data_IF_127161885154
#
_entry.id   IF_127161885154
#
_cell.length_a   1.000
_cell.length_b   1.000
_cell.length_c   1.000
_cell.angle_alpha   90.00
_cell.angle_beta   90.00
_cell.angle_gamma   90.00
#
_symmetry.space_group_name_H-M   'P 1'
#
loop_
_entity.id
_entity.type
_entity.pdbx_description
1 polymer ?
#
# COMPACT_ATOMS: atom_id res chain seq x y z
N UNK A 1 3.51 -1.97 -15.51
CA UNK A 1 3.99 -1.98 -16.86
C UNK A 1 4.27 -2.77 -18.03
N UNK A 2 5.17 -3.78 -17.79
CA UNK A 2 5.82 -4.74 -18.47
C UNK A 2 5.12 -5.51 -19.43
N UNK A 3 3.91 -6.22 -17.76
CA UNK A 3 2.76 -6.93 -18.46
C UNK A 3 2.28 -6.59 -19.47
N UNK A 4 1.36 -5.55 -19.50
CA UNK A 4 0.37 -4.89 -20.07
C UNK A 4 1.37 -4.64 -21.58
N UNK A 5 2.56 -4.62 -21.92
CA UNK A 5 3.12 -3.88 -22.96
C UNK A 5 3.23 -5.60 -23.54
N UNK A 6 3.19 -7.28 -22.57
CA UNK A 6 4.10 -8.11 -23.19
C UNK A 6 2.43 -8.38 -23.64
N UNK A 7 1.05 -8.02 -23.04
CA UNK A 7 -0.15 -8.71 -23.59
C UNK A 7 -0.56 -7.59 -24.92
N UNK A 8 0.29 -6.99 -25.61
CA UNK A 8 0.17 -6.07 -26.70
C UNK A 8 -0.89 -4.66 -26.72
N UNK A 9 -0.39 -4.22 -25.11
CA UNK A 9 -0.78 -2.64 -24.80
C UNK A 9 0.33 -2.04 -25.16
N UNK A 10 0.08 -0.82 -26.13
CA UNK A 10 1.11 0.14 -26.55
C UNK A 10 1.10 1.11 -25.26
N UNK A 11 2.55 1.88 -25.60
CA UNK A 11 2.82 3.17 -24.37
C UNK A 11 1.50 4.28 -24.96
N UNK A 12 1.47 4.19 -25.96
CA UNK A 12 0.64 5.44 -26.18
C UNK A 12 -0.89 5.11 -25.31
N UNK A 13 -1.31 3.80 -25.53
CA UNK A 13 -2.81 3.44 -25.11
C UNK A 13 -2.58 3.73 -23.51
N UNK A 14 -1.16 3.33 -22.61
CA UNK A 14 -1.43 3.51 -21.17
C UNK A 14 -1.30 4.99 -20.73
N UNK A 15 -0.70 6.41 -22.22
CA UNK A 15 -1.05 7.61 -21.32
C UNK A 15 -2.62 8.10 -22.26
N UNK A 16 -3.57 6.80 -21.89
CA UNK A 16 -5.22 7.19 -22.55
C UNK A 16 -5.87 6.70 -21.67
N UNK A 17 -5.34 6.02 -20.69
CA UNK A 17 -5.75 5.30 -19.05
C UNK A 17 -6.89 6.56 -18.61
N UNK A 18 -8.24 7.01 -18.64
CA UNK A 18 -8.88 7.81 -17.95
C UNK A 18 -9.04 7.55 -17.08
N UNK A 19 -8.24 7.97 -15.91
CA UNK A 19 -8.52 8.13 -14.48
C UNK A 19 -9.21 9.15 -13.85
N UNK A 20 -10.82 9.08 -13.29
CA UNK A 20 -11.27 10.45 -12.57
C UNK A 20 -10.57 10.67 -11.43
N UNK A 21 -10.32 12.03 -10.92
CA UNK A 21 -9.54 12.43 -9.70
C UNK A 21 -8.74 11.66 -9.22
N UNK A 22 -7.79 11.31 -10.20
CA UNK A 22 -6.63 11.20 -10.21
C UNK A 22 -5.28 11.63 -9.16
N UNK A 23 -6.12 13.10 -8.68
CA UNK A 23 -5.27 14.06 -7.52
C UNK A 23 -5.52 13.52 -6.64
N UNK A 24 -6.71 12.36 -6.30
CA UNK A 24 -7.19 11.85 -4.69
C UNK A 24 -5.96 11.12 -4.14
N UNK A 25 -4.98 10.35 -5.28
CA UNK A 25 -3.82 9.10 -4.95
C UNK A 25 -2.92 9.99 -4.35
N UNK A 26 -2.59 11.06 -5.72
CA UNK A 26 -1.40 12.29 -5.28
C UNK A 26 -1.48 12.62 -3.63
N UNK A 27 -2.88 13.10 -3.57
CA UNK A 27 -3.11 13.78 -2.31
C UNK A 27 -2.87 12.70 -0.91
N UNK A 28 -3.67 11.41 -0.89
CA UNK A 28 -3.53 10.14 -0.24
C UNK A 28 -1.28 10.05 -0.07
N UNK A 29 -1.06 9.80 -1.02
CA UNK A 29 0.74 10.22 -0.84
C UNK A 29 1.34 11.09 0.17
N UNK A 30 0.97 12.12 -0.33
CA UNK A 30 1.35 13.74 -0.08
C UNK A 30 0.71 13.95 1.65
N UNK A 31 -0.20 13.38 1.77
CA UNK A 31 -0.58 13.30 3.18
C UNK A 31 0.11 12.36 4.57
N UNK A 32 0.37 11.07 3.71
CA UNK A 32 1.04 9.87 4.49
C UNK A 32 2.43 10.73 4.56
N UNK A 33 3.26 10.67 3.08
CA UNK A 33 4.73 11.50 3.22
C UNK A 33 4.83 12.30 4.23
N UNK A 34 4.40 13.43 3.69
CA UNK A 34 3.77 15.03 4.68
C UNK A 34 3.95 14.52 6.18
N UNK A 35 2.88 13.81 6.35
CA UNK A 35 3.04 13.81 8.03
C UNK A 35 3.54 12.87 8.64
N UNK A 36 4.51 11.89 7.54
CA UNK A 36 5.49 11.16 8.06
C UNK A 36 6.59 11.85 8.54
N UNK A 37 7.40 12.71 7.46
CA UNK A 37 8.34 14.36 7.44
C UNK A 37 7.99 15.13 8.09
N UNK A 38 6.87 15.58 9.22
CA UNK A 38 6.35 16.02 10.36
C UNK A 38 6.99 15.55 11.27
N UNK A 39 6.40 14.33 11.43
CA UNK A 39 7.01 13.01 12.76
C UNK A 39 8.48 13.10 12.80
N UNK A 40 9.00 12.92 11.52
CA UNK A 40 10.40 12.65 11.69
C UNK A 40 11.15 14.28 12.35
N UNK A 41 10.80 14.88 11.97
CA UNK A 41 11.50 16.41 12.15
C UNK A 41 10.67 17.01 13.72
N UNK A 42 9.98 15.81 14.33
CA UNK A 42 9.39 16.39 16.07
C UNK A 42 8.29 17.45 15.86
N UNK A 43 7.66 17.79 14.54
CA UNK A 43 6.75 18.78 14.37
C UNK A 43 5.34 18.08 15.31
N UNK A 44 5.22 17.05 14.74
CA UNK A 44 4.22 15.84 15.31
C UNK A 44 4.50 14.38 16.05
N UNK A 45 3.29 14.52 17.09
CA UNK A 45 4.01 12.77 17.39
C UNK A 45 3.33 12.08 16.99
N UNK A 46 4.03 10.66 16.34
CA UNK A 46 3.28 9.54 16.01
C UNK A 46 1.98 9.13 16.39
N UNK A 47 1.62 9.38 17.71
CA UNK A 47 0.46 9.11 18.13
C UNK A 47 -0.25 9.92 17.17
N UNK A 48 -0.36 10.95 16.84
CA UNK A 48 -1.26 11.64 15.81
C UNK A 48 -1.40 11.60 14.45
N UNK A 49 0.05 11.70 14.02
CA UNK A 49 -0.10 11.88 12.69
C UNK A 49 0.42 10.17 11.86
N UNK A 50 0.32 9.30 12.97
CA UNK A 50 -0.13 7.98 12.50
C UNK A 50 -1.60 7.53 12.01
N UNK A 51 -2.51 7.83 12.85
CA UNK A 51 -3.94 7.41 12.36
C UNK A 51 -4.70 8.32 12.04
N UNK A 52 -3.99 9.58 11.54
CA UNK A 52 -4.20 10.85 10.53
C UNK A 52 -3.90 10.61 8.95
N UNK A 53 -2.79 10.14 9.19
CA UNK A 53 -2.09 10.05 7.64
C UNK A 53 -3.13 9.22 7.20
N UNK A 54 -3.71 7.71 7.86
CA UNK A 54 -4.05 6.41 7.82
C UNK A 54 -5.47 6.84 7.39
N UNK A 55 -6.55 7.95 7.98
CA UNK A 55 -7.54 8.25 7.77
C UNK A 55 -7.35 8.96 6.38
N UNK A 56 -6.17 9.84 6.54
CA UNK A 56 -6.59 10.80 5.31
C UNK A 56 -6.51 9.73 4.17
N UNK A 57 -5.37 8.49 3.57
CA UNK A 57 -5.07 7.89 2.69
C UNK A 57 -6.27 6.88 2.23
N UNK A 58 -7.30 6.43 3.32
CA UNK A 58 -8.47 5.77 3.05
C UNK A 58 -9.23 6.50 2.47
N UNK A 59 -9.27 7.89 3.21
CA UNK A 59 -10.71 8.68 2.73
C UNK A 59 -10.41 9.11 1.04
N UNK A 60 -8.95 9.36 0.80
CA UNK A 60 -8.25 9.86 -0.85
C UNK A 60 -8.37 8.82 -1.53
N UNK A 61 -7.91 7.56 -1.21
CA UNK A 61 -7.47 6.48 -1.86
C UNK A 61 -9.29 6.04 -1.84
N UNK A 62 -10.30 5.78 -1.08
CA UNK A 62 -11.18 5.53 -1.27
C UNK A 62 -12.24 6.10 -1.97
N UNK A 63 -12.11 7.59 -2.03
CA UNK A 63 -12.74 8.59 -3.06
C UNK A 63 -12.43 7.94 -4.68
N UNK A 64 -11.27 7.70 -4.93
CA UNK A 64 -10.50 7.77 -6.07
C UNK A 64 -11.18 6.50 -6.65
N UNK A 65 -10.87 5.66 -5.85
CA UNK A 65 -11.69 4.50 -6.07
C UNK A 65 -13.42 4.34 -6.42
N UNK A 66 -14.17 5.19 -5.44
CA UNK A 66 -15.25 5.55 -5.67
C UNK A 66 -15.37 5.74 -7.40
N UNK A 67 -14.83 6.91 -7.31
CA UNK A 67 -15.03 7.66 -8.88
C UNK A 67 -14.45 7.20 -9.77
N UNK A 68 -13.63 6.01 -9.64
CA UNK A 68 -13.04 4.95 -10.49
C UNK A 68 -13.98 3.43 -10.34
N UNK A 69 -15.06 3.41 -9.98
CA UNK A 69 -15.54 2.04 -9.32
C UNK A 69 -15.72 0.93 -10.49
N UNK A 70 -15.87 1.57 -11.96
CA UNK A 70 -16.13 0.78 -12.89
C UNK A 70 -14.67 -0.01 -13.48
N UNK A 71 -13.24 0.41 -12.66
CA UNK A 71 -12.03 -0.69 -13.11
C UNK A 71 -11.87 -1.52 -11.82
N UNK A 72 -12.06 -2.90 -11.98
CA UNK A 72 -12.26 -3.75 -11.10
C UNK A 72 -11.26 -4.44 -10.33
N UNK A 73 -10.47 -4.50 -11.03
CA UNK A 73 -8.64 -4.23 -10.34
C UNK A 73 -8.35 -2.86 -9.09
N UNK A 74 -8.91 -1.63 -8.93
CA UNK A 74 -9.31 -1.17 -7.86
C UNK A 74 -9.48 -1.59 -6.46
N UNK A 75 -10.77 -2.76 -6.92
CA UNK A 75 -11.27 -3.83 -5.46
C UNK A 75 -10.02 -4.46 -4.82
N UNK A 76 -9.15 -4.45 -5.48
CA UNK A 76 -8.08 -5.38 -5.03
C UNK A 76 -6.87 -4.72 -4.05
N UNK A 77 -7.04 -3.33 -4.56
CA UNK A 77 -6.65 -2.15 -4.05
C UNK A 77 -6.90 -2.08 -2.81
N UNK A 78 -8.87 -1.82 -2.56
CA UNK A 78 -9.37 -1.50 -1.54
C UNK A 78 -9.31 -2.74 -0.55
N UNK A 79 -9.66 -4.00 -0.81
CA UNK A 79 -8.48 -5.10 -0.38
C UNK A 79 -7.68 -5.26 0.81
N UNK A 80 -6.81 -5.21 -0.12
CA UNK A 80 -5.30 -4.64 0.53
C UNK A 80 -5.05 -3.78 1.61
N UNK A 81 -5.53 -3.04 1.33
CA UNK A 81 -5.95 -1.49 2.14
C UNK A 81 -6.73 -1.85 3.51
N UNK A 82 -8.06 -2.57 3.26
CA UNK A 82 -8.61 -2.84 4.50
C UNK A 82 -8.15 -4.42 5.42
N UNK A 83 -7.22 -4.63 4.92
CA UNK A 83 -6.66 -5.68 5.43
C UNK A 83 -5.49 -5.31 6.25
N UNK A 84 -4.65 -4.28 5.72
CA UNK A 84 -3.84 -3.63 6.62
C UNK A 84 -4.74 -3.03 7.61
N UNK A 85 -5.38 -2.06 7.15
CA UNK A 85 -5.89 -1.30 8.26
C UNK A 85 -7.19 -2.00 9.65
N UNK A 86 -7.15 -3.38 9.27
CA UNK A 86 -7.84 -4.11 9.62
C UNK A 86 -6.72 -4.96 10.96
N UNK A 87 -5.56 -4.94 10.49
CA UNK A 87 -4.37 -5.27 11.02
C UNK A 87 -3.64 -4.22 12.41
N UNK A 88 -4.03 -3.06 11.82
CA UNK A 88 -3.38 -1.80 12.73
C UNK A 88 -4.41 -1.34 13.46
N UNK A 89 -5.53 -1.45 13.27
CA UNK A 89 -6.75 -0.89 14.04
C UNK A 89 -6.70 -2.21 15.47
N UNK A 90 -6.75 -3.64 15.43
CA UNK A 90 -6.75 -4.70 16.24
C UNK A 90 -5.02 -4.54 16.97
N UNK A 91 -4.19 -3.86 16.38
CA UNK A 91 -3.15 -4.29 17.02
C UNK A 91 -2.44 -2.79 17.69
N UNK A 92 -3.60 -1.72 17.54
CA UNK A 92 -3.99 -0.11 18.57
C UNK A 92 -3.08 0.74 17.60
N UNK A 93 -3.04 0.70 16.61
CA UNK A 93 -2.55 1.50 15.22
C UNK A 93 -1.28 1.36 14.65
N UNK A 94 -0.37 0.13 15.54
CA UNK A 94 0.96 -0.28 14.89
C UNK A 94 0.35 -1.90 13.93
N UNK A 95 1.31 -1.61 12.55
CA UNK A 95 1.50 -3.22 12.13
C UNK A 95 2.61 -3.72 12.42
N UNK A 96 2.16 -5.20 13.16
CA UNK A 96 3.33 -6.19 13.65
C UNK A 96 4.08 -6.96 12.56
N UNK A 97 5.54 -7.36 12.76
CA UNK A 97 6.14 -7.39 11.91
C UNK A 97 7.29 -8.23 11.95
N UNK A 98 7.35 -9.27 11.47
CA UNK A 98 8.00 -10.77 11.82
C UNK A 98 9.22 -10.54 11.42
N UNK A 99 10.04 -10.96 12.90
CA UNK A 99 11.90 -11.03 13.21
C UNK A 99 11.80 -11.89 12.53
N UNK A 100 11.58 -12.87 11.96
CA UNK A 100 12.22 -14.67 10.93
C UNK A 100 11.85 -13.50 9.87
N UNK A 101 11.05 -12.93 9.45
CA UNK A 101 10.58 -12.15 7.73
C UNK A 101 11.99 -11.23 8.08
N UNK A 102 12.00 -10.35 8.59
CA UNK A 102 12.96 -9.25 8.67
C UNK A 102 14.94 -9.57 8.51
N UNK A 103 14.88 -10.92 8.90
CA UNK A 103 16.06 -11.65 9.31
C UNK A 103 16.32 -12.30 7.71
N UNK A 104 15.37 -12.83 7.08
CA UNK A 104 15.05 -13.63 5.85
C UNK A 104 15.70 -12.53 4.88
N UNK A 105 14.90 -11.42 5.10
CA UNK A 105 15.02 -9.75 3.94
C UNK A 105 16.03 -9.78 4.27
N UNK A 106 17.46 -10.14 4.80
CA UNK A 106 18.67 -9.43 5.46
C UNK A 106 18.73 -7.94 5.85
N UNK A 107 17.32 -7.54 6.70
CA UNK A 107 17.49 -6.34 7.52
C UNK A 107 17.24 -7.01 9.38
N UNK A 108 17.36 -8.36 9.40
CA UNK A 108 17.74 -8.35 10.67
C UNK A 108 18.21 -7.40 11.82
N UNK A 109 19.03 -6.59 11.43
CA UNK A 109 19.81 -5.84 12.47
C UNK A 109 18.08 -4.35 13.00
N UNK A 110 17.06 -4.80 12.44
CA UNK A 110 16.18 -3.91 13.08
C UNK A 110 15.69 -4.02 13.80
N UNK A 111 15.44 -5.58 14.26
CA UNK A 111 14.59 -6.59 15.37
C UNK A 111 15.09 -5.58 16.85
N UNK A 112 16.33 -5.65 16.82
CA UNK A 112 16.72 -4.90 18.22
C UNK A 112 16.26 -3.71 18.36
N UNK A 113 16.07 -2.64 17.26
CA UNK A 113 15.44 -1.09 17.15
C UNK A 113 13.99 -1.46 16.97
N UNK A 114 12.90 -2.37 16.95
CA UNK A 114 11.64 -2.38 17.38
C UNK A 114 11.42 -3.23 18.46
N UNK A 115 12.33 -3.47 19.36
CA UNK A 115 12.43 -4.26 20.54
C UNK A 115 12.31 -3.47 21.86
N UNK A 116 13.22 -2.35 20.98
CA UNK A 116 13.82 -1.20 22.48
C UNK A 116 12.65 0.35 22.12
N UNK A 117 12.87 0.44 20.75
CA UNK A 117 12.43 1.65 20.24
C UNK A 117 10.93 0.87 19.86
N UNK A 118 9.64 1.83 20.47
CA UNK A 118 8.35 1.46 19.74
C UNK A 118 8.45 3.29 18.70
N UNK A 119 9.17 2.73 17.52
CA UNK A 119 8.47 2.88 16.13
C UNK A 119 7.43 3.27 16.19
N UNK A 120 6.84 4.37 16.25
CA UNK A 120 5.24 4.75 16.56
C UNK A 120 4.08 4.04 15.45
N UNK A 121 4.82 3.28 14.48
CA UNK A 121 4.63 2.39 13.71
C UNK A 121 4.30 1.21 13.58
N UNK A 122 5.59 0.38 13.98
CA UNK A 122 6.14 -0.73 13.86
C UNK A 122 6.13 -1.43 15.11
N UNK A 123 5.82 -2.64 15.40
CA UNK A 123 5.81 -3.62 16.44
C UNK A 123 6.39 -4.61 16.31
N UNK A 124 7.04 -5.73 16.87
CA UNK A 124 7.52 -7.16 16.80
C UNK A 124 6.12 -8.30 16.70
N UNK A 125 6.01 -9.20 15.56
CA UNK A 125 5.11 -9.83 15.96
C UNK A 125 5.11 -11.00 16.96
N UNK A 126 4.08 -11.41 18.04
CA UNK A 126 4.28 -12.15 18.59
C UNK A 126 2.81 -13.40 18.65
N UNK A 127 3.05 -14.64 19.17
CA UNK A 127 1.95 -15.16 19.19
C UNK A 127 0.85 -15.05 19.28
N UNK A 128 0.41 -13.77 20.29
CA UNK A 128 -0.64 -13.61 20.67
C UNK A 128 -0.85 -12.10 19.67
N UNK A 129 -0.04 -11.87 18.54
CA UNK A 129 -0.82 -10.72 17.91
C UNK A 129 -1.91 -11.18 16.94
N UNK A 130 -3.13 -10.10 17.38
CA UNK A 130 -4.51 -10.42 16.68
C UNK A 130 -3.78 -9.82 15.34
N UNK A 131 -4.78 -11.05 14.45
CA UNK A 131 -4.07 -11.00 13.27
C UNK A 131 -2.92 -11.10 12.53
N UNK A 132 -1.75 -11.38 12.92
CA UNK A 132 -0.46 -11.20 12.94
C UNK A 132 -0.05 -12.25 11.30
N UNK A 133 -0.94 -13.21 11.28
CA UNK A 133 -0.65 -13.71 9.71
C UNK A 133 -0.66 -12.73 8.35
N UNK A 134 -1.80 -11.58 8.58
CA UNK A 134 -1.79 -10.62 7.69
C UNK A 134 -0.79 -9.40 8.16
N UNK A 135 -0.21 -9.87 8.80
CA UNK A 135 1.24 -8.56 9.05
C UNK A 135 2.12 -8.66 8.17
N UNK A 136 2.98 -7.92 8.53
CA UNK A 136 4.77 -7.78 7.34
C UNK A 136 5.41 -9.22 7.67
N UNK A 137 5.05 -10.32 7.20
CA UNK A 137 5.21 -11.41 7.48
C UNK A 137 6.03 -12.03 5.74
N UNK A 138 5.98 -11.36 4.60
CA UNK A 138 6.54 -11.70 3.76
C UNK A 138 7.54 -11.34 3.09
N UNK A 139 9.25 -12.38 3.64
CA UNK A 139 10.24 -11.16 3.01
C UNK A 139 10.64 -11.06 1.68
N UNK A 140 11.19 -9.40 1.08
CA UNK A 140 11.28 -9.48 -0.20
C UNK A 140 12.77 -9.11 0.27
N UNK A 141 13.91 -10.61 0.20
CA UNK A 141 14.95 -10.07 -0.05
C UNK A 141 15.88 -9.06 -1.20
N UNK A 142 15.18 -9.44 -2.02
CA UNK A 142 15.86 -8.52 -3.14
C UNK A 142 15.62 -6.92 -3.12
N UNK A 143 14.83 -6.66 -2.28
CA UNK A 143 14.07 -5.61 -2.00
C UNK A 143 14.77 -5.28 -0.89
N UNK A 144 15.50 -5.38 -0.08
CA UNK A 144 15.45 -5.27 1.93
C UNK A 144 13.74 -5.15 2.34
N UNK A 145 13.01 -5.36 2.38
CA UNK A 145 11.76 -5.08 2.91
C UNK A 145 11.01 -6.48 3.48
N UNK A 146 10.02 -6.33 3.90
CA UNK A 146 8.70 -7.32 4.56
C UNK A 146 7.58 -6.69 4.18
N UNK A 147 7.02 -7.18 3.60
CA UNK A 147 5.34 -6.76 3.35
C UNK A 147 4.25 -7.64 3.72
N UNK A 148 3.25 -7.28 3.73
CA UNK A 148 1.68 -7.96 4.06
C UNK A 148 1.64 -8.36 3.30
N UNK A 149 0.59 -9.73 3.38
CA UNK A 149 -0.24 -10.31 2.52
C UNK A 149 -1.63 -9.13 2.21
N UNK A 150 -1.39 -7.79 2.60
CA UNK A 150 -2.33 -6.71 2.10
C UNK A 150 -1.72 -5.87 0.62
N UNK A 151 -0.12 -5.74 1.01
CA UNK A 151 0.83 -5.22 0.05
C UNK A 151 0.81 -5.79 -1.41
N UNK A 152 0.45 -7.14 -1.21
CA UNK A 152 0.44 -7.83 -2.46
C UNK A 152 -1.07 -7.89 -3.21
N UNK A 153 -1.94 -7.56 -2.38
CA UNK A 153 -3.47 -7.50 -3.05
C UNK A 153 -3.52 -6.22 -3.35
N UNK A 154 -2.81 -4.90 -2.99
CA UNK A 154 -2.66 -3.76 -3.12
C UNK A 154 -1.60 -3.87 -4.62
N UNK A 155 -0.21 -4.54 -4.82
CA UNK A 155 0.49 -4.30 -5.72
C UNK A 155 -0.01 -5.27 -6.80
N UNK A 156 -0.89 -6.40 -6.91
CA UNK A 156 -1.73 -7.24 -7.75
C UNK A 156 -2.88 -6.15 -7.93
N UNK A 157 -3.66 -5.32 -7.17
CA UNK A 157 -4.62 -4.10 -7.26
C UNK A 157 -4.00 -3.05 -8.62
N UNK A 158 -3.07 -2.23 -8.46
CA UNK A 158 -2.16 -1.68 -9.09
C UNK A 158 -1.78 -1.97 -10.63
N UNK A 159 -1.31 -3.30 -10.70
CA UNK A 159 -0.39 -3.65 -11.60
C UNK A 159 -2.03 -4.22 -12.59
N UNK A 160 -2.99 -4.68 -11.86
CA UNK A 160 -4.56 -4.68 -12.76
C UNK A 160 -5.22 -2.78 -13.22
N UNK A 161 -5.08 -2.07 -12.51
CA UNK A 161 -5.13 -1.29 -13.21
C UNK A 161 -4.46 -0.87 -14.04
N UNK A 162 -3.56 -0.78 -14.57
CA UNK A 162 -2.53 -0.65 -15.37
C UNK A 162 -2.74 -1.62 -16.67
N UNK A 163 -3.09 -2.76 -16.54
CA UNK A 163 -2.96 -3.27 -17.48
C UNK A 163 -4.93 -3.47 -17.97
N UNK A 164 -5.70 -3.16 -17.27
CA UNK A 164 -7.07 -3.46 -17.99
C UNK A 164 -7.17 -2.20 -18.41
N UNK A 165 -6.71 -0.91 -17.69
CA UNK A 165 -6.89 0.56 -18.34
C UNK A 165 -6.58 0.52 -19.18
N UNK A 166 -5.08 -0.24 -19.63
CA UNK A 166 -4.68 -0.26 -21.17
C UNK A 166 -5.02 -0.87 -21.92
N UNK A 167 -5.85 -2.73 -21.77
CA UNK A 167 -6.42 -3.28 -22.19
C UNK A 167 -8.19 -1.89 -23.14
N UNK A 168 -9.00 -1.43 -22.23
CA UNK A 168 -9.60 -0.69 -22.18
C UNK A 168 -9.30 0.29 -23.43
N UNK A 169 -8.03 0.93 -23.33
CA UNK A 169 -7.85 2.33 -23.77
C UNK A 169 -7.34 1.59 -25.12
N UNK A 170 -6.63 0.70 -25.38
CA UNK A 170 -6.66 0.09 -26.64
C UNK A 170 -8.25 -0.56 -27.45
N UNK A 171 -8.76 -0.75 -26.92
CA UNK A 171 -10.17 -1.22 -27.38
C UNK A 171 -11.21 -0.13 -28.02
N UNK A 172 -10.75 0.98 -27.13
CA UNK A 172 -11.78 2.98 -27.85
C UNK A 172 -11.18 2.94 -29.08
N UNK A 173 -9.72 2.82 -28.71
CA UNK A 173 -8.61 3.46 -30.05
C UNK A 173 -8.86 2.69 -31.46
N UNK A 174 -9.43 1.48 -31.06
CA UNK A 174 -9.73 0.41 -32.08
C UNK A 174 -10.57 1.01 -32.76
N UNK A 175 -11.41 1.23 -32.10
CA UNK A 175 -13.03 1.05 -32.37
C UNK A 175 -13.29 3.17 -32.99
N UNK A 176 -12.30 3.88 -33.06
CA UNK A 176 -12.21 5.02 -33.49
C UNK A 176 -11.77 5.32 -34.61
#
# INVERSE_FOLDING_TARGET
MVLALLIGVRIQDLGRIDLRAPWAFIAAALAEGGLAYATYQGLLSPSLSGPLAKTLVVGFVGYGIYANRGLKSLWLVLTGLGLNLAVMAANGGHMPVSATALQAAGIGHWVPLLETTRDGVHTLLTPTTPLGFLGDTIPLSFMRKVISPGDVFILLGIIGVVVEGGLRAKKTRLQA
#
